data_IF_635186519256
#
_entry.id   IF_635186519256
#
_cell.length_a   1.000
_cell.length_b   1.000
_cell.length_c   1.000
_cell.angle_alpha   90.00
_cell.angle_beta   90.00
_cell.angle_gamma   90.00
#
_symmetry.space_group_name_H-M   'P 1'
#
loop_
_entity.id
_entity.type
_entity.pdbx_description
1 polymer ?
#
# COMPACT_ATOMS: atom_id res chain seq x y z
N UNK A 1 26.00 12.04 3.63
CA UNK A 1 24.69 11.31 2.86
C UNK A 1 24.10 10.68 3.42
N UNK A 2 23.56 10.86 4.64
CA UNK A 2 22.08 10.33 5.67
C UNK A 2 20.60 10.92 5.58
N UNK A 3 21.09 11.89 4.70
CA UNK A 3 19.55 12.82 4.72
C UNK A 3 18.23 12.39 3.80
N UNK A 4 19.25 11.75 2.77
CA UNK A 4 17.95 11.18 1.44
C UNK A 4 16.97 10.05 2.29
N UNK A 5 17.39 9.22 2.37
CA UNK A 5 17.10 7.88 2.73
C UNK A 5 15.82 8.27 3.76
N UNK A 6 15.66 9.38 4.60
CA UNK A 6 14.63 9.38 5.54
C UNK A 6 13.77 9.65 5.59
N UNK A 7 13.36 10.57 3.81
CA UNK A 7 11.81 10.84 3.04
C UNK A 7 11.44 9.84 2.65
N UNK A 8 11.80 8.80 2.14
CA UNK A 8 11.25 7.88 1.37
C UNK A 8 10.87 6.50 2.70
N UNK A 9 11.12 6.63 3.80
CA UNK A 9 10.76 5.82 5.24
C UNK A 9 9.72 6.55 5.23
N UNK A 10 9.43 8.07 5.43
CA UNK A 10 8.37 9.26 6.09
C UNK A 10 7.09 8.93 5.48
N UNK A 11 7.25 8.64 3.88
CA UNK A 11 5.82 8.70 2.84
C UNK A 11 5.38 7.05 3.30
N UNK A 12 6.45 6.17 3.30
CA UNK A 12 5.65 4.69 3.38
C UNK A 12 5.32 4.29 5.24
N UNK A 13 5.72 5.10 6.04
CA UNK A 13 5.02 4.84 7.38
C UNK A 13 4.01 5.64 7.82
N UNK A 14 3.89 7.22 6.76
CA UNK A 14 2.65 7.67 7.08
C UNK A 14 1.06 6.92 5.93
N UNK A 15 1.19 5.96 5.16
CA UNK A 15 0.47 5.42 4.76
C UNK A 15 0.05 4.57 5.31
N UNK A 16 0.80 3.76 6.57
CA UNK A 16 0.41 2.41 7.51
C UNK A 16 -0.85 3.48 8.60
N UNK A 17 -0.02 4.46 9.05
CA UNK A 17 -0.42 5.08 10.21
C UNK A 17 -1.77 5.52 10.22
N UNK A 18 -1.88 6.45 8.97
CA UNK A 18 -2.71 8.04 8.64
C UNK A 18 -3.98 7.97 7.77
N UNK A 19 -4.73 6.74 8.28
CA UNK A 19 -5.92 6.37 8.59
C UNK A 19 -7.45 7.11 9.64
N UNK A 20 -6.36 6.97 10.73
CA UNK A 20 -7.04 7.09 11.85
C UNK A 20 -7.32 8.82 12.26
N UNK A 21 -6.25 9.59 11.30
CA UNK A 21 -6.24 11.03 12.20
C UNK A 21 -6.79 12.16 11.68
N UNK A 22 -7.08 11.53 10.34
CA UNK A 22 -8.17 12.84 8.88
C UNK A 22 -9.85 13.19 9.60
N UNK A 23 -10.03 12.75 10.20
CA UNK A 23 -11.50 12.85 10.53
C UNK A 23 -11.73 13.58 11.89
N UNK A 24 -11.00 14.53 12.44
CA UNK A 24 -11.80 15.50 13.75
C UNK A 24 -11.29 16.68 13.33
N UNK A 25 -10.44 17.15 12.08
CA UNK A 25 -10.74 18.29 11.60
C UNK A 25 -11.93 19.41 11.34
N UNK A 26 -12.62 20.06 11.70
CA UNK A 26 -13.53 21.36 11.39
C UNK A 26 -13.18 22.12 9.78
N UNK A 27 -13.67 21.76 9.11
CA UNK A 27 -14.08 22.42 7.73
C UNK A 27 -13.92 23.72 7.84
N UNK A 28 -13.12 24.43 7.47
CA UNK A 28 -13.01 25.50 7.13
C UNK A 28 -13.71 25.99 5.74
N UNK A 29 -14.93 26.67 5.40
CA UNK A 29 -15.47 27.40 4.20
C UNK A 29 -14.43 28.00 3.55
N UNK A 30 -14.21 28.05 2.27
CA UNK A 30 -13.51 29.14 1.20
C UNK A 30 -14.41 29.26 0.15
N UNK A 31 -14.90 30.76 0.06
CA UNK A 31 -15.60 31.10 -0.69
C UNK A 31 -15.43 30.81 -2.26
N UNK A 32 -16.47 30.77 -3.14
CA UNK A 32 -15.78 30.81 -4.70
C UNK A 32 -15.18 31.58 -5.21
N UNK A 33 -14.16 31.57 -6.09
CA UNK A 33 -13.55 32.27 -7.09
C UNK A 33 -14.03 32.15 -8.51
N UNK A 34 -14.13 33.69 -8.77
CA UNK A 34 -15.02 33.73 -10.68
C UNK A 34 -14.48 32.93 -11.92
N UNK A 35 -15.45 32.35 -12.68
CA UNK A 35 -14.94 32.03 -13.94
C UNK A 35 -14.17 33.08 -14.76
N UNK A 36 -12.85 32.70 -15.67
CA UNK A 36 -11.75 33.26 -16.77
C UNK A 36 -12.58 33.74 -17.73
N UNK A 37 -12.32 34.85 -18.70
CA UNK A 37 -12.81 35.40 -19.01
C UNK A 37 -11.74 34.96 -20.66
N UNK A 38 -13.06 34.87 -21.96
CA UNK A 38 -12.80 34.32 -23.24
C UNK A 38 -11.97 35.77 -23.86
N UNK A 39 -11.20 35.36 -24.85
CA UNK A 39 -11.10 35.87 -26.23
C UNK A 39 -8.58 35.85 -26.46
N UNK A 40 -8.55 35.39 -27.41
CA UNK A 40 -8.92 35.15 -28.73
C UNK A 40 -7.94 34.73 -29.63
N UNK A 41 -7.89 33.76 -31.31
CA UNK A 41 -6.93 33.30 -31.14
C UNK A 41 -6.35 33.44 -32.86
N UNK A 42 -5.08 33.76 -33.16
CA UNK A 42 -4.15 33.90 -34.03
C UNK A 42 -2.77 33.47 -34.16
N UNK A 43 -2.33 32.30 -34.70
CA UNK A 43 -1.64 31.98 -36.06
C UNK A 43 0.15 32.37 -35.99
N UNK A 44 1.05 31.47 -35.98
CA UNK A 44 1.84 31.20 -36.97
C UNK A 44 2.87 30.22 -36.91
N UNK A 45 2.50 28.72 -37.14
CA UNK A 45 3.30 28.19 -38.45
C UNK A 45 4.92 28.71 -38.28
N UNK A 46 5.49 27.12 -38.03
CA UNK A 46 7.06 26.75 -38.34
C UNK A 46 7.84 25.80 -37.87
N UNK A 47 7.56 24.95 -39.03
CA UNK A 47 8.83 23.91 -39.45
C UNK A 47 8.67 22.18 -38.62
N UNK A 48 8.79 20.92 -39.83
CA UNK A 48 9.29 19.87 -39.14
C UNK A 48 10.61 19.79 -38.87
N UNK A 49 10.64 19.07 -36.80
CA UNK A 49 11.59 18.59 -36.71
C UNK A 49 11.70 17.01 -36.79
N UNK A 50 12.83 16.34 -37.46
CA UNK A 50 12.99 14.93 -37.33
C UNK A 50 13.22 13.98 -36.11
N UNK A 51 12.37 12.74 -36.23
CA UNK A 51 12.14 11.65 -35.58
C UNK A 51 13.74 11.46 -34.62
N UNK A 52 14.18 11.69 -33.34
CA UNK A 52 15.25 11.30 -33.05
C UNK A 52 14.84 10.14 -32.71
N UNK A 53 15.86 8.84 -33.36
CA UNK A 53 15.94 7.96 -33.05
C UNK A 53 16.57 7.62 -31.36
N UNK A 54 15.26 7.56 -30.36
CA UNK A 54 15.50 6.54 -29.13
C UNK A 54 15.98 5.19 -29.57
N UNK A 55 17.37 5.07 -28.97
CA UNK A 55 17.72 3.31 -29.13
C UNK A 55 17.18 3.07 -28.39
N UNK A 56 15.90 1.86 -28.33
CA UNK A 56 15.81 0.71 -27.46
C UNK A 56 16.69 0.07 -27.32
N UNK A 57 17.45 -0.55 -26.71
CA UNK A 57 18.29 -1.28 -25.90
C UNK A 57 17.69 -2.80 -26.41
N UNK A 58 17.85 -3.36 -27.80
CA UNK A 58 17.59 -4.73 -28.35
C UNK A 58 17.41 -5.77 -26.90
N UNK A 59 16.16 -6.81 -26.72
CA UNK A 59 16.29 -7.54 -25.91
C UNK A 59 17.40 -8.87 -26.19
N UNK A 60 17.89 -8.70 -25.64
CA UNK A 60 19.20 -10.02 -25.27
C UNK A 60 18.85 -11.31 -25.26
N UNK A 61 19.02 -12.53 -25.66
CA UNK A 61 18.58 -13.81 -25.45
C UNK A 61 19.52 -13.91 -24.20
N UNK A 62 18.43 -15.31 -23.18
CA UNK A 62 18.59 -15.25 -21.87
C UNK A 62 20.62 -15.98 -21.19
N UNK A 63 21.10 -15.40 -21.32
CA UNK A 63 22.72 -15.69 -21.07
C UNK A 63 22.83 -16.26 -19.53
N UNK A 64 21.81 -17.01 -18.63
CA UNK A 64 21.54 -17.19 -17.14
C UNK A 64 22.51 -17.90 -16.70
N UNK A 65 22.66 -19.23 -17.71
CA UNK A 65 23.81 -20.58 -17.41
C UNK A 65 24.84 -19.83 -17.55
N UNK A 66 25.75 -18.96 -18.18
CA UNK A 66 27.29 -18.73 -18.55
C UNK A 66 28.11 -17.89 -17.56
N UNK A 67 27.51 -17.75 -17.20
CA UNK A 67 27.96 -16.32 -16.35
C UNK A 67 28.27 -16.55 -14.88
N UNK A 68 29.88 -16.55 -14.42
CA UNK A 68 30.59 -17.39 -12.94
C UNK A 68 29.54 -16.37 -12.35
N UNK A 69 29.71 -16.62 -10.93
CA UNK A 69 29.05 -15.87 -9.64
C UNK A 69 29.73 -14.32 -9.50
N UNK A 70 31.05 -14.40 -9.61
CA UNK A 70 31.45 -12.57 -9.59
C UNK A 70 30.81 -12.09 -10.44
N UNK A 71 30.57 -12.58 -11.95
CA UNK A 71 30.41 -12.02 -13.14
C UNK A 71 28.69 -11.24 -13.32
N UNK A 72 27.86 -12.46 -12.22
CA UNK A 72 26.52 -12.06 -12.04
C UNK A 72 26.54 -10.89 -11.06
N UNK A 73 27.45 -10.84 -10.13
CA UNK A 73 27.10 -9.75 -8.92
C UNK A 73 27.55 -8.39 -9.36
N UNK A 74 28.65 -8.78 -10.60
CA UNK A 74 29.50 -7.18 -10.76
C UNK A 74 27.85 -7.00 -11.84
N UNK A 75 27.64 -8.07 -12.39
CA UNK A 75 25.90 -7.45 -13.59
C UNK A 75 24.82 -6.87 -12.84
N UNK A 76 24.43 -7.35 -11.90
CA UNK A 76 23.86 -6.76 -10.60
C UNK A 76 23.92 -5.68 -10.33
N UNK A 77 24.99 -5.70 -9.71
CA UNK A 77 25.69 -4.14 -9.12
C UNK A 77 26.03 -2.95 -10.42
N UNK A 78 25.92 -3.29 -11.31
CA UNK A 78 26.17 -2.17 -12.35
C UNK A 78 24.48 -1.52 -12.96
N UNK A 79 23.21 -2.87 -12.88
CA UNK A 79 21.79 -2.73 -13.07
C UNK A 79 21.40 -1.68 -12.25
N UNK A 80 22.04 -1.88 -10.75
CA UNK A 80 21.06 -1.04 -9.47
C UNK A 80 21.82 0.14 -9.86
N UNK A 81 23.47 0.40 -10.11
CA UNK A 81 23.82 1.45 -9.93
C UNK A 81 23.14 2.40 -10.97
N UNK A 82 23.16 2.14 -12.37
CA UNK A 82 22.47 2.61 -13.50
C UNK A 82 20.55 2.85 -13.07
N UNK A 83 20.35 2.38 -12.28
CA UNK A 83 18.91 2.61 -11.98
C UNK A 83 18.67 3.72 -11.01
N UNK A 84 19.48 3.64 -9.90
CA UNK A 84 19.32 4.63 -8.63
C UNK A 84 19.90 5.73 -9.47
N UNK A 85 20.80 6.12 -10.42
CA UNK A 85 20.88 7.19 -10.59
C UNK A 85 19.90 7.63 -11.80
N UNK A 86 19.17 6.91 -12.60
CA UNK A 86 18.06 7.65 -13.30
C UNK A 86 16.70 7.60 -12.48
N UNK A 87 16.64 7.09 -11.05
CA UNK A 87 15.86 7.17 -10.44
C UNK A 87 15.95 8.87 -9.22
N UNK A 88 17.00 9.09 -8.95
CA UNK A 88 17.49 9.85 -8.20
C UNK A 88 17.47 11.16 -9.56
N UNK A 89 17.79 10.71 -10.38
CA UNK A 89 17.68 12.48 -11.42
C UNK A 89 16.15 12.60 -11.45
N UNK A 90 14.93 11.77 -11.81
CA UNK A 90 13.48 11.54 -11.38
C UNK A 90 13.45 12.39 -10.28
N UNK A 91 13.85 11.93 -9.18
CA UNK A 91 13.31 12.35 -8.31
C UNK A 91 13.89 13.88 -7.96
N UNK A 92 14.98 14.39 -8.75
CA UNK A 92 15.39 15.69 -8.40
C UNK A 92 14.90 16.45 -9.33
N UNK A 93 14.52 16.12 -10.68
CA UNK A 93 13.59 16.83 -11.36
C UNK A 93 12.22 17.16 -10.71
N UNK A 94 11.47 15.85 -10.49
CA UNK A 94 10.67 16.21 -9.34
C UNK A 94 10.22 17.06 -8.39
N UNK A 95 11.18 17.07 -7.87
CA UNK A 95 11.52 18.21 -6.77
C UNK A 95 11.63 19.48 -7.19
N UNK A 96 12.66 20.02 -8.36
CA UNK A 96 12.59 20.95 -8.92
C UNK A 96 11.63 21.65 -9.54
N UNK A 97 10.40 20.20 -10.11
CA UNK A 97 9.50 21.49 -10.64
C UNK A 97 8.10 21.50 -9.77
N UNK A 98 8.28 20.43 -8.63
CA UNK A 98 6.92 21.03 -7.32
C UNK A 98 6.07 21.02 -8.23
N UNK A 99 5.20 21.39 -7.54
CA UNK A 99 3.69 21.40 -8.03
C UNK A 99 3.54 21.42 -9.56
N UNK A 100 4.68 22.20 -10.42
CA UNK A 100 4.38 22.63 -12.33
C UNK A 100 5.34 21.27 -12.56
N UNK A 101 5.42 20.21 -11.95
CA UNK A 101 5.60 18.45 -12.55
C UNK A 101 4.37 18.13 -13.74
N UNK A 102 4.61 17.61 -15.06
CA UNK A 102 3.62 17.48 -15.55
C UNK A 102 3.07 16.48 -15.34
N UNK A 103 1.49 16.51 -15.37
CA UNK A 103 0.60 15.12 -14.45
C UNK A 103 0.74 15.28 -12.75
N UNK A 104 1.61 15.98 -12.64
CA UNK A 104 1.89 15.97 -11.50
C UNK A 104 2.74 14.93 -10.22
N UNK A 105 2.21 14.37 -9.08
CA UNK A 105 2.85 13.66 -8.00
C UNK A 105 2.40 12.24 -8.68
N UNK A 106 1.03 11.88 -9.45
CA UNK A 106 0.83 10.61 -9.90
C UNK A 106 1.72 10.53 -11.44
N UNK A 107 1.93 11.29 -11.59
CA UNK A 107 2.53 11.06 -13.24
C UNK A 107 3.83 10.25 -12.52
N UNK A 108 4.67 11.32 -11.51
CA UNK A 108 6.24 10.64 -11.42
C UNK A 108 5.92 9.26 -10.38
N UNK A 109 5.07 9.15 -9.93
CA UNK A 109 4.33 7.63 -9.13
C UNK A 109 4.59 7.12 -10.57
N UNK A 110 3.95 7.07 -11.81
CA UNK A 110 3.53 6.17 -12.50
C UNK A 110 5.35 5.59 -13.42
N UNK A 111 5.83 7.00 -13.47
CA UNK A 111 7.47 7.07 -14.38
C UNK A 111 8.44 6.13 -13.47
N UNK A 112 8.05 5.98 -11.63
CA UNK A 112 8.77 5.04 -10.91
C UNK A 112 8.60 4.02 -10.95
N UNK A 113 7.28 3.54 -11.22
CA UNK A 113 6.63 2.03 -11.55
C UNK A 113 6.89 1.28 -12.42
N UNK A 114 7.02 2.15 -13.98
CA UNK A 114 8.02 1.55 -14.85
C UNK A 114 9.08 1.19 -14.38
N UNK A 115 9.74 2.38 -14.14
CA UNK A 115 11.61 1.93 -13.74
C UNK A 115 11.91 0.36 -12.67
N UNK A 116 10.95 0.77 -11.58
CA UNK A 116 10.98 -0.40 -11.35
C UNK A 116 10.45 -2.33 -11.62
N UNK A 117 9.73 -1.83 -13.28
CA UNK A 117 8.83 -2.98 -13.64
C UNK A 117 10.82 -3.53 -14.32
N UNK A 118 11.02 -2.36 -15.17
CA UNK A 118 12.45 -2.48 -16.20
C UNK A 118 13.09 -2.81 -15.06
N UNK A 119 13.49 -2.10 -14.14
CA UNK A 119 14.58 -3.36 -13.32
C UNK A 119 15.12 -4.31 -13.01
N UNK A 120 13.29 -4.81 -12.92
CA UNK A 120 12.93 -6.44 -12.55
C UNK A 120 13.07 -7.51 -13.75
N UNK A 121 12.77 -6.93 -15.06
CA UNK A 121 12.87 -7.39 -16.10
C UNK A 121 14.39 -7.70 -16.42
N UNK A 122 15.47 -6.61 -16.27
CA UNK A 122 16.79 -6.60 -16.22
C UNK A 122 17.56 -7.61 -15.25
N UNK A 123 17.14 -7.27 -14.23
CA UNK A 123 17.42 -8.59 -13.15
C UNK A 123 17.12 -10.09 -13.88
N UNK A 124 16.15 -10.37 -14.35
CA UNK A 124 15.43 -11.44 -14.61
C UNK A 124 15.97 -12.17 -16.10
N UNK A 125 17.17 -11.21 -16.73
CA UNK A 125 17.64 -11.37 -17.39
C UNK A 125 18.93 -11.89 -17.87
N UNK A 126 19.92 -11.93 -15.82
CA UNK A 126 20.41 -12.11 -15.62
C UNK A 126 20.51 -13.44 -14.40
N UNK A 127 19.98 -13.22 -13.47
CA UNK A 127 19.17 -14.33 -12.66
C UNK A 127 17.89 -15.26 -13.10
N UNK A 128 18.40 -16.17 -12.67
CA UNK A 128 17.25 -17.41 -12.44
C UNK A 128 16.11 -17.10 -11.54
N UNK A 129 14.68 -17.65 -11.72
CA UNK A 129 13.72 -17.09 -10.68
C UNK A 129 14.39 -17.05 -9.58
N UNK A 130 14.77 -18.38 -8.86
CA UNK A 130 15.39 -18.36 -7.48
C UNK A 130 16.16 -17.34 -6.92
N UNK A 131 16.98 -17.08 -7.76
CA UNK A 131 18.08 -15.71 -7.70
C UNK A 131 17.45 -14.67 -7.66
N UNK A 132 16.30 -14.70 -8.00
CA UNK A 132 15.73 -13.25 -8.59
C UNK A 132 14.92 -12.67 -7.30
N UNK A 133 14.15 -13.84 -6.62
CA UNK A 133 13.41 -14.07 -5.87
C UNK A 133 13.90 -13.47 -4.12
N UNK A 134 15.49 -13.96 -4.22
CA UNK A 134 16.44 -13.70 -2.97
C UNK A 134 16.67 -12.94 -3.28
N UNK A 135 17.13 -12.37 -4.03
CA UNK A 135 17.35 -10.50 -4.51
C UNK A 135 16.16 -9.72 -3.97
N UNK A 136 14.94 -10.41 -3.76
CA UNK A 136 13.76 -9.35 -4.05
C UNK A 136 13.41 -9.25 -2.52
N UNK A 137 13.27 -10.52 -1.84
CA UNK A 137 13.03 -10.76 -0.38
C UNK A 137 13.64 -9.74 0.47
N UNK A 138 15.03 -9.48 0.06
CA UNK A 138 16.44 -8.36 1.07
C UNK A 138 16.30 -6.99 0.42
N UNK A 139 15.97 -6.51 -1.03
CA UNK A 139 15.80 -4.83 -1.29
C UNK A 139 14.52 -4.60 -1.54
N UNK A 140 13.23 -5.77 -1.58
CA UNK A 140 11.60 -5.17 -1.58
C UNK A 140 11.90 -4.71 -0.47
N UNK A 141 10.23 -3.83 -0.09
CA UNK A 141 9.51 -3.54 0.93
C UNK A 141 8.59 -4.53 1.39
N UNK A 142 7.98 -5.19 0.52
CA UNK A 142 7.56 -6.75 1.08
C UNK A 142 8.59 -7.95 1.44
N UNK A 143 9.55 -8.15 0.91
CA UNK A 143 10.61 -8.80 1.51
C UNK A 143 11.39 -8.15 3.10
N UNK A 144 11.54 -6.82 3.26
CA UNK A 144 11.57 -6.13 4.35
C UNK A 144 10.64 -6.57 5.61
N UNK A 145 9.63 -6.72 5.27
CA UNK A 145 8.20 -6.40 5.98
C UNK A 145 8.50 -8.10 6.67
N UNK A 146 8.30 -8.81 5.50
CA UNK A 146 8.27 -10.73 5.90
C UNK A 146 9.17 -10.59 7.06
N UNK A 147 10.78 -10.16 6.35
CA UNK A 147 11.79 -10.45 7.34
C UNK A 147 11.19 -9.58 8.82
N UNK A 148 11.00 -8.46 9.21
CA UNK A 148 10.53 -8.11 10.23
C UNK A 148 9.41 -8.91 10.93
N UNK A 149 8.54 -9.44 10.04
CA UNK A 149 7.29 -9.81 10.63
C UNK A 149 7.56 -11.47 10.97
N UNK A 150 8.07 -12.20 10.40
CA UNK A 150 8.15 -13.73 10.16
C UNK A 150 9.81 -14.22 10.80
N UNK A 151 11.02 -13.24 10.93
CA UNK A 151 12.08 -13.84 10.86
C UNK A 151 12.65 -14.25 12.36
N UNK A 152 11.99 -14.07 13.15
CA UNK A 152 12.26 -14.31 14.83
C UNK A 152 11.11 -15.51 15.07
N UNK A 153 10.25 -15.79 14.30
CA UNK A 153 8.87 -16.70 14.28
C UNK A 153 9.74 -17.93 14.22
N UNK A 154 8.33 -19.04 14.16
CA UNK A 154 8.67 -20.68 13.92
C UNK A 154 8.39 -20.65 12.36
N UNK A 155 8.05 -19.92 11.47
CA UNK A 155 7.87 -19.90 10.30
C UNK A 155 8.94 -20.40 9.01
N UNK A 156 8.60 -21.41 8.84
CA UNK A 156 9.25 -21.91 7.26
C UNK A 156 9.95 -21.21 6.58
N UNK A 157 10.79 -21.28 5.61
CA UNK A 157 11.83 -20.47 4.66
C UNK A 157 10.68 -20.66 3.15
N UNK A 158 9.93 -21.96 3.34
CA UNK A 158 8.69 -21.77 2.01
C UNK A 158 7.71 -21.11 2.40
N UNK A 159 7.20 -20.73 3.89
CA UNK A 159 6.14 -20.21 4.03
C UNK A 159 6.28 -18.43 3.89
N UNK A 160 7.46 -18.01 4.38
CA UNK A 160 8.26 -16.87 4.06
C UNK A 160 8.50 -16.29 2.57
N UNK A 161 8.52 -17.38 2.28
CA UNK A 161 8.45 -17.02 0.51
C UNK A 161 7.08 -16.65 -0.05
N UNK A 162 5.83 -17.51 0.18
CA UNK A 162 5.02 -17.63 0.00
C UNK A 162 4.51 -16.29 0.45
N UNK A 163 4.26 -16.14 1.91
CA UNK A 163 3.61 -14.67 2.13
C UNK A 163 4.56 -13.74 1.19
N UNK A 164 6.13 -13.87 1.51
CA UNK A 164 6.40 -12.38 0.48
C UNK A 164 6.30 -12.91 -0.72
N UNK A 165 5.85 -13.46 -1.87
CA UNK A 165 4.88 -13.37 -3.34
C UNK A 165 3.67 -12.80 -2.79
N UNK A 166 2.59 -13.15 -1.94
CA UNK A 166 1.62 -12.42 -1.66
C UNK A 166 1.60 -11.32 -1.58
N UNK A 167 2.70 -10.66 -0.69
CA UNK A 167 2.77 -9.17 -0.26
C UNK A 167 3.26 -8.83 -1.45
N UNK A 168 3.86 -9.04 -2.49
CA UNK A 168 4.70 -8.63 -3.28
C UNK A 168 4.18 -8.33 -4.78
N UNK A 169 2.22 -9.12 -4.65
CA UNK A 169 1.40 -9.23 -5.51
C UNK A 169 0.40 -7.84 -5.22
N UNK A 170 0.47 -7.31 -3.99
CA UNK A 170 0.05 -6.38 -3.28
C UNK A 170 0.76 -4.97 -3.62
N UNK A 171 1.71 -4.89 -3.36
CA UNK A 171 2.80 -3.95 -3.54
C UNK A 171 2.81 -3.14 -4.87
N UNK A 172 3.08 -4.08 -5.85
CA UNK A 172 3.45 -4.39 -7.40
C UNK A 172 1.88 -3.60 -7.89
N UNK A 173 1.30 -3.46 -7.44
CA UNK A 173 -0.21 -2.79 -7.63
C UNK A 173 -0.03 -1.71 -6.97
N UNK A 174 0.85 -1.43 -5.84
CA UNK A 174 -0.21 -0.11 -5.01
C UNK A 174 0.38 0.28 -4.21
N UNK A 175 2.15 0.41 -4.21
CA UNK A 175 2.90 0.93 -3.63
C UNK A 175 2.89 2.31 -4.33
N UNK A 176 3.42 2.27 -5.53
CA UNK A 176 3.41 3.62 -6.41
C UNK A 176 2.05 4.18 -7.02
N UNK A 177 0.60 4.08 -6.15
CA UNK A 177 -0.16 4.25 -7.06
C UNK A 177 -0.80 5.16 -5.29
N UNK A 178 -0.77 6.40 -6.01
CA UNK A 178 -1.78 7.88 -4.88
C UNK A 178 -3.09 8.34 -5.75
N UNK A 179 -3.79 7.58 -4.94
CA UNK A 179 -5.59 7.71 -5.51
C UNK A 179 -6.18 7.71 -4.38
N UNK A 180 -6.43 9.14 -3.80
CA UNK A 180 -7.55 8.82 -2.45
C UNK A 180 -8.76 9.33 -3.01
N UNK A 181 -9.25 9.19 -3.87
CA UNK A 181 -10.64 8.67 -4.58
C UNK A 181 -11.57 7.52 -3.67
N UNK A 182 -13.07 7.67 -3.11
CA UNK A 182 -13.32 6.35 -2.57
C UNK A 182 -13.39 5.15 -3.34
N UNK A 183 -13.50 5.06 -4.71
CA UNK A 183 -13.43 4.01 -5.45
C UNK A 183 -12.05 3.42 -5.38
N UNK A 184 -11.11 4.06 -5.51
CA UNK A 184 -9.54 3.78 -5.31
C UNK A 184 -9.15 2.75 -4.22
N UNK A 185 -9.73 3.85 -2.69
CA UNK A 185 -9.20 3.05 -1.88
C UNK A 185 -10.47 2.20 -1.30
N UNK A 186 -11.33 1.94 -1.40
CA UNK A 186 -11.97 1.05 -1.87
C UNK A 186 -10.92 -0.43 -2.52
N UNK A 187 -10.88 -0.29 -3.67
CA UNK A 187 -10.06 -1.27 -4.41
C UNK A 187 -9.02 -1.95 -3.74
N UNK A 188 -8.31 -1.04 -2.55
CA UNK A 188 -6.86 -0.92 -1.91
C UNK A 188 -7.08 -1.55 -0.81
N UNK A 189 -8.28 -1.28 -0.29
CA UNK A 189 -8.99 -1.89 1.37
C UNK A 189 -9.48 -3.40 1.10
N UNK A 190 -9.92 -3.92 -0.02
CA UNK A 190 -10.60 -4.97 -0.40
C UNK A 190 -9.42 -5.67 -0.98
N UNK A 191 -8.41 -5.32 -1.43
CA UNK A 191 -7.00 -6.01 -2.42
C UNK A 191 -6.25 -6.39 -0.86
N UNK A 192 -6.13 -5.74 0.14
CA UNK A 192 -5.33 -5.49 1.57
C UNK A 192 -6.55 -6.38 2.35
N UNK A 193 -7.54 -6.74 2.58
CA UNK A 193 -7.87 -7.98 3.33
C UNK A 193 -7.99 -8.81 1.97
N UNK A 194 -8.05 -9.68 0.88
CA UNK A 194 -7.69 -10.69 0.03
C UNK A 194 -6.13 -11.31 0.49
N UNK A 195 -5.01 -10.13 0.48
CA UNK A 195 -3.91 -10.55 0.72
C UNK A 195 -3.70 -11.07 2.09
N UNK A 196 -4.11 -10.48 3.31
CA UNK A 196 -4.47 -11.05 4.41
C UNK A 196 -5.01 -12.07 4.73
N UNK A 197 -5.86 -12.46 4.28
CA UNK A 197 -6.59 -14.54 4.39
C UNK A 197 -5.51 -15.23 3.05
N UNK A 198 -5.11 -14.28 2.26
CA UNK A 198 -3.83 -15.36 1.74
C UNK A 198 -3.04 -15.63 2.76
N UNK A 199 -2.19 -14.53 3.27
CA UNK A 199 -1.30 -14.67 4.04
C UNK A 199 -1.87 -15.88 5.41
N UNK A 200 -3.02 -15.87 5.90
CA UNK A 200 -3.20 -16.58 6.98
C UNK A 200 -3.47 -17.72 6.71
N UNK A 201 -3.83 -18.43 4.88
CA UNK A 201 -4.10 -19.76 4.54
C UNK A 201 -2.32 -20.20 4.03
N UNK A 202 -1.02 -19.26 3.92
CA UNK A 202 -0.19 -20.20 4.09
C UNK A 202 0.09 -20.18 5.31
N UNK A 203 0.28 -19.54 6.60
CA UNK A 203 0.97 -19.09 7.79
C UNK A 203 -0.14 -20.35 9.07
N UNK A 204 -1.25 -20.48 8.52
CA UNK A 204 -1.98 -20.81 9.79
C UNK A 204 -2.64 -19.89 10.78
N UNK A 205 -3.08 -19.91 11.18
CA UNK A 205 -3.84 -19.25 12.69
C UNK A 205 -3.09 -18.74 13.58
N UNK A 206 -1.44 -19.40 14.30
CA UNK A 206 -1.24 -18.63 15.21
C UNK A 206 0.23 -17.90 14.69
N UNK A 207 0.79 -18.60 13.18
CA UNK A 207 1.46 -17.26 13.04
C UNK A 207 1.02 -16.03 12.22
N UNK A 208 -0.53 -16.23 11.79
CA UNK A 208 -0.98 -15.60 11.39
C UNK A 208 -1.37 -14.14 12.37
N UNK A 209 -1.67 -14.98 13.67
CA UNK A 209 -1.68 -13.62 14.84
C UNK A 209 -0.56 -13.02 15.31
N UNK A 210 0.57 -13.66 15.18
CA UNK A 210 1.96 -13.23 15.06
C UNK A 210 2.17 -12.12 14.17
N UNK A 211 1.77 -12.24 12.59
CA UNK A 211 2.01 -11.23 11.61
C UNK A 211 1.33 -10.41 11.85
N UNK A 212 0.05 -10.49 12.38
CA UNK A 212 -0.99 -8.89 12.78
C UNK A 212 -0.54 -8.79 14.05
N UNK A 213 0.02 -9.16 14.83
CA UNK A 213 1.14 -8.24 15.97
C UNK A 213 2.11 -7.38 15.44
N UNK A 214 2.48 -7.95 14.50
CA UNK A 214 3.47 -6.70 13.95
C UNK A 214 3.19 -5.94 13.64
N UNK A 215 2.22 -6.12 12.63
CA UNK A 215 1.53 -4.78 11.37
C UNK A 215 1.70 -3.61 12.16
N UNK A 216 0.80 -3.63 13.46
CA UNK A 216 0.71 -2.60 14.60
C UNK A 216 0.31 -2.57 15.35
N UNK A 217 0.39 -2.03 16.69
CA UNK A 217 -0.07 -2.14 17.63
C UNK A 217 -1.81 -2.11 18.20
N UNK A 218 -2.68 -2.02 17.24
CA UNK A 218 -4.51 -2.39 17.36
C UNK A 218 -4.48 -3.66 17.43
N UNK A 219 -3.82 -4.70 16.59
CA UNK A 219 -4.40 -6.22 17.00
C UNK A 219 -3.81 -6.34 18.88
N UNK A 220 -2.73 -5.88 18.66
CA UNK A 220 -1.99 -6.15 20.09
C UNK A 220 -2.80 -5.38 21.16
N UNK A 221 -3.98 -4.28 20.86
CA UNK A 221 -5.05 -4.16 22.05
C UNK A 221 -6.42 -4.86 21.98
N UNK A 222 -6.82 -5.11 20.55
CA UNK A 222 -7.60 -6.71 20.51
C UNK A 222 -6.93 -7.84 21.64
N UNK A 223 -6.33 -8.43 21.21
CA UNK A 223 -5.67 -9.79 22.02
C UNK A 223 -5.46 -9.61 23.67
N UNK A 224 -5.23 -8.28 23.70
CA UNK A 224 -5.02 -7.65 25.30
C UNK A 224 -6.52 -7.76 26.13
N UNK A 225 -7.04 -6.70 25.13
CA UNK A 225 -8.32 -6.96 25.63
C UNK A 225 -9.23 -8.21 25.80
N UNK A 226 -8.96 -8.93 24.66
CA UNK A 226 -10.23 -9.94 24.27
C UNK A 226 -9.49 -11.40 25.58
N UNK A 227 -8.05 -11.06 25.88
CA UNK A 227 -7.85 -11.91 27.47
C UNK A 227 -8.18 -11.56 28.41
N UNK A 228 -8.61 -10.27 29.12
CA UNK A 228 -9.04 -9.49 30.14
C UNK A 228 -9.90 -9.70 30.18
N UNK A 229 -10.79 -9.87 29.17
CA UNK A 229 -12.28 -10.45 29.15
C UNK A 229 -12.55 -11.88 29.60
N UNK A 230 -11.52 -12.38 29.47
CA UNK A 230 -11.81 -14.27 29.56
C UNK A 230 -12.76 -14.79 28.12
N UNK A 231 -11.99 -13.83 27.13
CA UNK A 231 -12.95 -14.44 25.61
C UNK A 231 -12.33 -15.06 25.00
N UNK A 232 -12.31 -15.99 24.37
CA UNK A 232 -11.68 -16.50 23.59
C UNK A 232 -10.69 -16.01 22.58
N UNK A 233 -9.17 -16.74 22.18
CA UNK A 233 -8.37 -15.60 21.26
C UNK A 233 -9.43 -15.69 19.58
N UNK A 234 -9.74 -16.40 19.28
CA UNK A 234 -10.46 -16.20 18.08
C UNK A 234 -11.25 -14.66 18.30
N UNK A 235 -11.83 -14.28 19.04
CA UNK A 235 -12.66 -13.16 19.15
C UNK A 235 -11.86 -11.97 18.85
N UNK A 236 -10.04 -12.01 19.41
CA UNK A 236 -9.71 -10.77 19.10
C UNK A 236 -9.27 -10.96 17.35
N UNK A 237 -9.01 -11.79 16.32
CA UNK A 237 -9.35 -11.86 15.20
C UNK A 237 -10.65 -12.05 14.20
N UNK A 238 -11.45 -12.19 14.88
CA UNK A 238 -12.94 -11.71 14.71
C UNK A 238 -13.16 -10.46 14.97
N UNK A 239 -13.04 -9.62 15.66
CA UNK A 239 -12.39 -8.08 15.86
C UNK A 239 -12.19 -6.86 14.73
N UNK A 240 -10.39 -7.68 14.81
CA UNK A 240 -10.03 -7.18 13.18
C UNK A 240 -10.75 -7.28 11.88
N UNK A 241 -11.38 -8.49 11.76
CA UNK A 241 -12.10 -8.56 10.66
C UNK A 241 -13.48 -7.99 10.38
N UNK A 242 -14.08 -7.66 11.78
CA UNK A 242 -15.26 -7.10 11.85
C UNK A 242 -15.16 -5.20 11.57
N UNK A 243 -13.47 -5.24 11.91
CA UNK A 243 -13.11 -3.62 11.62
C UNK A 243 -12.70 -3.40 10.38
N UNK A 244 -12.29 -4.33 9.45
CA UNK A 244 -11.76 -4.46 8.18
C UNK A 244 -13.02 -4.50 7.36
N UNK A 245 -14.09 -5.11 7.71
CA UNK A 245 -15.24 -5.42 6.45
C UNK A 245 -16.32 -3.80 7.03
N UNK A 246 -16.35 -3.79 8.34
CA UNK A 246 -16.79 -2.04 8.33
C UNK A 246 -16.17 -0.69 7.51
N UNK A 247 -14.81 -1.00 7.40
CA UNK A 247 -13.80 -0.07 6.58
C UNK A 247 -14.53 -0.45 5.20
N UNK A 248 -14.27 -1.39 4.40
CA UNK A 248 -14.85 -1.85 3.32
C UNK A 248 -16.20 -1.40 2.56
N UNK A 249 -17.18 -1.23 3.75
CA UNK A 249 -18.49 -1.22 3.77
C UNK A 249 -19.01 0.64 4.25
N UNK A 250 -18.04 1.11 4.90
CA UNK A 250 -18.25 2.29 4.51
C UNK A 250 -17.40 3.24 3.35
N UNK A 251 -16.44 2.98 2.73
CA UNK A 251 -15.72 3.27 1.34
C UNK A 251 -16.52 2.47 0.16
N UNK A 252 -17.80 1.33 0.29
CA UNK A 252 -18.65 1.22 -0.73
C UNK A 252 -19.49 1.90 -0.75
N UNK A 253 -20.11 2.46 0.56
CA UNK A 253 -21.48 4.06 0.59
C UNK A 253 -20.56 5.20 0.61
N UNK A 254 -19.60 5.72 0.34
CA UNK A 254 -18.69 6.71 0.34
C UNK A 254 -18.14 6.44 -1.50
N UNK A 255 -18.71 5.45 -1.96
CA UNK A 255 -18.18 5.63 -3.55
C UNK A 255 -19.58 5.59 -4.46
N UNK A 256 -20.70 5.50 -4.07
CA UNK A 256 -21.70 5.95 -4.13
C UNK A 256 -21.97 7.29 -4.60
N UNK A 257 -22.29 7.76 -5.87
CA UNK A 257 -22.35 8.96 -6.46
C UNK A 257 -23.85 9.35 -6.52
N UNK A 258 -24.84 8.19 -6.70
CA UNK A 258 -26.17 8.55 -6.90
C UNK A 258 -27.09 9.12 -5.46
N UNK A 259 -26.70 8.73 -4.46
CA UNK A 259 -26.98 9.18 -3.02
C UNK A 259 -27.14 10.61 -3.04
N UNK A 260 -28.52 10.88 -2.26
CA UNK A 260 -28.73 12.07 -1.61
C UNK A 260 -27.87 12.53 -0.05
N UNK A 261 -27.47 13.28 0.66
CA UNK A 261 -26.37 13.53 1.96
C UNK A 261 -27.95 13.04 2.99
N UNK A 262 -28.77 12.84 2.66
CA UNK A 262 -29.30 12.21 4.22
C UNK A 262 -29.58 10.45 3.25
N UNK A 263 -29.36 10.16 2.07
CA UNK A 263 -29.17 8.07 2.01
C UNK A 263 -28.15 8.33 2.35
N UNK A 264 -26.67 8.97 2.11
CA UNK A 264 -25.00 8.86 2.39
C UNK A 264 -25.32 9.00 4.00
N UNK A 265 -26.46 9.67 5.44
CA UNK A 265 -26.08 9.73 6.48
C UNK A 265 -26.89 8.38 6.90
N UNK A 266 -28.22 7.61 6.17
CA UNK A 266 -28.74 6.63 6.63
C UNK A 266 -27.93 5.54 6.16
N UNK A 267 -27.10 5.18 5.41
CA UNK A 267 -26.48 4.25 4.62
C UNK A 267 -25.13 3.84 5.95
N UNK A 268 -24.53 4.92 5.90
CA UNK A 268 -23.50 4.80 6.95
C UNK A 268 -23.69 4.58 8.61
N UNK A 269 -25.24 4.94 9.16
CA UNK A 269 -25.67 5.07 9.97
C UNK A 269 -26.18 3.33 10.45
N UNK A 270 -26.14 2.78 9.23
CA UNK A 270 -26.71 1.57 9.15
C UNK A 270 -26.07 0.57 8.69
N UNK A 271 -24.77 1.02 8.08
CA UNK A 271 -23.65 0.12 8.67
C UNK A 271 -22.79 0.27 9.80
N UNK A 272 -22.92 1.32 10.46
CA UNK A 272 -22.95 1.11 12.02
C UNK A 272 -23.40 0.41 13.19
N UNK A 273 -24.35 0.66 12.61
CA UNK A 273 -25.62 -0.51 13.75
C UNK A 273 -25.18 -1.91 13.43
N UNK A 274 -25.16 -2.14 12.07
CA UNK A 274 -25.04 -3.78 11.82
C UNK A 274 -23.75 -4.43 12.02
N UNK A 275 -22.76 -3.13 11.87
CA UNK A 275 -21.29 -3.84 12.57
C UNK A 275 -21.28 -3.80 14.08
N UNK A 276 -21.82 -2.46 14.79
CA UNK A 276 -22.24 -2.79 16.73
C UNK A 276 -23.00 -4.14 16.65
N UNK A 277 -24.04 -4.52 15.91
CA UNK A 277 -24.39 -6.10 16.66
C UNK A 277 -23.71 -7.23 15.96
N UNK A 278 -22.67 -7.30 15.37
CA UNK A 278 -21.58 -7.94 14.56
C UNK A 278 -20.49 -8.31 16.06
N UNK A 279 -20.36 -6.54 16.45
CA UNK A 279 -19.39 -6.78 17.54
C UNK A 279 -19.64 -7.57 19.02
N UNK A 280 -21.44 -7.03 19.04
CA UNK A 280 -21.44 -7.14 19.94
C UNK A 280 -21.77 -9.22 20.26
N UNK A 281 -21.93 -9.90 18.85
CA UNK A 281 -22.01 -11.10 18.93
C UNK A 281 -20.74 -11.53 19.29
N UNK A 282 -19.82 -11.20 19.00
CA UNK A 282 -17.86 -11.24 19.13
C UNK A 282 -17.64 -11.44 20.56
N UNK A 283 -18.50 -9.81 21.28
CA UNK A 283 -17.94 -9.69 22.82
C UNK A 283 -18.83 -9.98 23.99
N UNK A 284 -20.16 -9.77 23.78
CA UNK A 284 -21.04 -9.88 24.56
C UNK A 284 -21.20 -8.57 25.33
N UNK A 285 -22.23 -8.38 25.67
CA UNK A 285 -22.69 -6.74 26.45
C UNK A 285 -21.82 -6.54 27.47
N UNK A 286 -21.50 -7.20 28.56
CA UNK A 286 -20.16 -6.68 29.43
C UNK A 286 -18.93 -6.37 29.07
N UNK A 287 -18.02 -7.23 28.01
CA UNK A 287 -17.30 -6.66 27.30
C UNK A 287 -17.43 -5.35 26.19
N UNK A 288 -18.44 -5.64 25.79
CA UNK A 288 -18.43 -4.45 24.76
C UNK A 288 -18.76 -2.97 25.65
N UNK A 289 -19.30 -3.41 26.70
CA UNK A 289 -19.31 -1.63 27.80
C UNK A 289 -18.08 -1.46 28.11
N UNK A 290 -17.10 -2.12 28.62
CA UNK A 290 -15.86 -2.02 29.32
C UNK A 290 -14.90 -1.64 27.98
N UNK A 291 -14.97 -1.64 26.67
CA UNK A 291 -14.45 -1.66 25.65
C UNK A 291 -14.08 -0.25 25.50
N UNK A 292 -12.89 0.01 25.72
CA UNK A 292 -12.36 1.52 25.45
C UNK A 292 -12.04 2.06 24.07
N UNK A 293 -11.56 3.26 23.63
CA UNK A 293 -11.44 3.87 22.61
C UNK A 293 -10.20 3.03 21.85
N UNK A 294 -9.68 2.50 22.60
CA UNK A 294 -7.92 1.52 21.74
C UNK A 294 -8.38 0.43 20.98
N UNK A 295 -9.51 -0.29 21.48
CA UNK A 295 -10.41 -1.47 21.30
C UNK A 295 -11.48 -1.05 20.20
N UNK A 296 -12.31 0.07 20.42
CA UNK A 296 -13.42 0.52 19.51
C UNK A 296 -13.76 1.92 18.98
N UNK A 297 -12.49 2.47 18.61
CA UNK A 297 -12.57 3.48 18.63
C UNK A 297 -13.02 3.75 16.97
N UNK A 298 -12.47 2.86 16.62
CA UNK A 298 -12.93 3.13 15.12
C UNK A 298 -14.69 2.86 14.50
N UNK A 299 -15.26 1.79 15.67
CA UNK A 299 -17.18 2.25 15.76
C UNK A 299 -18.18 3.44 16.16
N UNK A 300 -18.13 4.30 15.46
CA UNK A 300 -18.92 5.81 16.08
C UNK A 300 -19.78 4.77 17.04
N UNK A 301 -19.54 5.35 18.23
CA UNK A 301 -20.79 5.26 19.31
C UNK A 301 -21.90 6.61 19.55
N UNK A 302 -22.97 6.01 19.75
CA UNK A 302 -24.26 7.17 19.92
C UNK A 302 -23.84 8.18 20.98
#
# INVERSE_FOLDING_TARGET
>A
MKRATSILLAVALALVAGVAWWWTAPRRTVAPAMPPSAADPARAQGGPRRPGTATVPSSRPRQTENLSPEEKAAQIGRIKRDYDDIRAKASADYTAAAAAFPGGLNAFLRQLALLEREKRLDFAAVLTPRELEDLEVRETTAGQLVQRLLGDTSATEEQQRAVFRVQQEFEDRFALTFDTAPGALLERERARCETQEKIRAELGDELFAAWLRGEGPEFGHFTTFVTQQGLPAAAAVELWRAKNEFTIRRLEVAAQRTFTVEQLRAAHANVARQTEARVLAILGAGAMQAAGHEVLGWLPRK
#
